data_IF_185981951171
#
_entry.id   IF_185981951171
#
_cell.length_a   1.000
_cell.length_b   1.000
_cell.length_c   1.000
_cell.angle_alpha   90.00
_cell.angle_beta   90.00
_cell.angle_gamma   90.00
#
_symmetry.space_group_name_H-M   'P 1'
#
loop_
_entity.id
_entity.type
_entity.pdbx_description
1 polymer ?
#
# COMPACT_ATOMS: atom_id res chain seq x y z
N UNK A 1 16.98 12.14 -2.91
CA UNK A 1 15.60 11.98 -1.94
C UNK A 1 14.45 12.00 -2.69
N UNK A 2 14.02 13.31 -3.60
CA UNK A 2 13.05 14.01 -4.06
C UNK A 2 12.95 13.52 -5.65
N UNK A 3 14.14 12.93 -5.77
CA UNK A 3 14.21 11.91 -7.49
C UNK A 3 13.55 11.03 -7.06
N UNK A 4 13.37 10.14 -6.52
CA UNK A 4 12.00 9.15 -6.36
C UNK A 4 10.58 9.40 -6.93
N UNK A 5 10.40 10.03 -6.25
CA UNK A 5 8.91 10.47 -6.34
C UNK A 5 8.60 11.05 -7.68
N UNK A 6 9.61 12.12 -8.19
CA UNK A 6 9.48 12.75 -9.77
C UNK A 6 9.64 11.97 -10.28
N UNK A 7 10.41 10.88 -10.46
CA UNK A 7 10.68 10.27 -11.39
C UNK A 7 9.57 9.04 -12.02
N UNK A 8 8.68 8.40 -10.78
CA UNK A 8 7.70 7.80 -11.12
C UNK A 8 6.69 8.67 -11.65
N UNK A 9 6.32 10.03 -11.72
CA UNK A 9 5.50 10.63 -12.09
C UNK A 9 5.60 11.07 -13.28
N UNK A 10 7.32 11.22 -13.95
CA UNK A 10 7.94 11.10 -14.97
C UNK A 10 7.30 9.83 -16.11
N UNK A 11 6.97 8.72 -15.64
CA UNK A 11 6.83 7.78 -16.01
C UNK A 11 5.37 7.51 -16.74
N UNK A 12 4.99 8.06 -15.81
CA UNK A 12 3.01 8.17 -16.05
C UNK A 12 2.81 9.05 -17.27
N UNK A 13 3.45 10.48 -17.03
CA UNK A 13 3.64 11.40 -18.13
C UNK A 13 4.13 10.86 -19.50
N UNK A 14 5.26 9.95 -19.50
CA UNK A 14 5.22 9.19 -20.49
C UNK A 14 4.92 8.49 -21.80
N UNK A 15 3.62 7.91 -20.68
CA UNK A 15 2.76 6.62 -21.38
C UNK A 15 1.69 7.34 -21.93
N UNK A 16 1.40 8.82 -22.11
CA UNK A 16 0.56 9.35 -22.73
C UNK A 16 1.25 9.72 -24.53
N UNK A 17 2.07 9.53 -24.44
CA UNK A 17 3.17 10.12 -26.09
C UNK A 17 2.63 8.97 -27.16
N UNK A 18 2.54 7.49 -26.31
CA UNK A 18 2.20 6.56 -27.51
C UNK A 18 1.18 6.22 -28.15
N UNK A 19 0.99 6.93 -28.87
CA UNK A 19 0.00 6.04 -30.24
C UNK A 19 0.37 5.15 -30.28
N UNK A 20 -0.82 4.50 -30.54
CA UNK A 20 -1.02 3.18 -31.00
C UNK A 20 -0.64 2.95 -32.54
N UNK A 21 0.62 2.47 -33.02
CA UNK A 21 1.16 2.01 -33.76
C UNK A 21 0.27 0.66 -34.46
N UNK A 22 -0.45 0.44 -35.61
CA UNK A 22 -1.27 -0.58 -35.85
C UNK A 22 -0.16 -1.85 -36.25
N UNK A 23 -0.38 -2.98 -35.96
CA UNK A 23 0.11 -4.28 -35.90
C UNK A 23 0.39 -4.53 -36.91
N UNK A 24 1.38 -5.73 -36.99
CA UNK A 24 2.23 -5.93 -38.04
C UNK A 24 1.32 -7.59 -38.06
N UNK A 25 0.55 -7.62 -39.88
CA UNK A 25 0.21 -8.64 -39.97
C UNK A 25 1.36 -9.68 -39.94
N UNK A 26 1.75 -10.79 -39.24
CA UNK A 26 2.35 -12.32 -39.74
C UNK A 26 1.54 -13.51 -39.07
N UNK A 27 0.74 -14.23 -39.73
CA UNK A 27 0.25 -15.50 -39.79
C UNK A 27 1.78 -16.43 -39.03
N UNK A 28 1.41 -17.00 -38.02
CA UNK A 28 2.06 -18.04 -37.51
C UNK A 28 0.91 -18.98 -37.00
N UNK A 29 0.71 -20.12 -36.61
CA UNK A 29 0.06 -20.96 -35.72
C UNK A 29 0.55 -21.48 -34.94
N UNK A 30 -0.39 -21.08 -34.25
CA UNK A 30 0.67 -22.07 -32.56
C UNK A 30 -0.02 -23.42 -32.58
N UNK A 31 0.81 -24.71 -31.58
CA UNK A 31 -0.11 -25.68 -31.95
C UNK A 31 -0.38 -25.37 -30.24
N UNK A 32 -1.69 -26.09 -29.94
CA UNK A 32 -2.58 -26.20 -29.16
C UNK A 32 -2.42 -27.28 -27.67
N UNK A 33 -1.84 -26.79 -26.71
CA UNK A 33 -1.81 -27.88 -25.77
C UNK A 33 -3.07 -28.48 -25.04
N UNK A 34 -2.92 -29.86 -25.66
CA UNK A 34 -3.70 -30.94 -24.77
C UNK A 34 -4.69 -30.48 -23.41
N UNK A 35 -5.98 -30.23 -23.30
CA UNK A 35 -6.30 -30.03 -21.64
C UNK A 35 -6.09 -31.19 -20.86
N UNK A 36 -5.92 -30.63 -19.96
CA UNK A 36 -5.44 -31.16 -18.79
C UNK A 36 -6.82 -31.56 -17.56
N UNK A 37 -7.31 -32.83 -17.69
CA UNK A 37 -8.57 -33.07 -16.75
C UNK A 37 -8.81 -32.11 -15.13
N UNK A 38 -9.45 -31.55 -15.38
CA UNK A 38 -9.67 -31.36 -14.25
C UNK A 38 -9.77 -32.11 -12.48
N UNK A 39 -8.79 -31.90 -11.88
CA UNK A 39 -8.86 -32.70 -9.99
C UNK A 39 -9.69 -32.19 -9.26
N UNK A 40 -10.66 -33.65 -8.58
CA UNK A 40 -11.72 -33.29 -7.73
C UNK A 40 -11.12 -32.52 -6.88
N UNK A 41 -12.30 -31.56 -6.16
CA UNK A 41 -12.37 -30.59 -5.20
C UNK A 41 -12.80 -31.89 -4.17
N UNK A 42 -11.74 -31.32 -3.08
CA UNK A 42 -12.72 -32.20 -1.74
C UNK A 42 -13.72 -30.99 -1.20
N UNK A 43 -14.59 -32.59 -0.89
CA UNK A 43 -16.14 -32.11 -0.10
C UNK A 43 -15.76 -31.62 0.75
N UNK A 44 -16.19 -30.30 1.42
CA UNK A 44 -16.75 -29.95 2.69
C UNK A 44 -17.68 -30.69 3.31
N UNK A 45 -17.51 -31.08 4.91
CA UNK A 45 -18.65 -31.65 5.25
C UNK A 45 -19.48 -30.50 6.34
N UNK A 46 -20.21 -29.87 6.37
CA UNK A 46 -20.80 -28.77 7.59
C UNK A 46 -20.49 -28.95 8.54
N UNK A 47 -20.13 -28.53 9.32
CA UNK A 47 -20.18 -28.40 10.70
C UNK A 47 -21.88 -28.59 11.69
N UNK A 48 -21.67 -29.17 12.11
CA UNK A 48 -22.92 -29.39 12.70
C UNK A 48 -22.71 -28.56 14.62
N UNK A 49 -23.21 -27.83 14.74
CA UNK A 49 -22.58 -27.16 15.75
C UNK A 49 -23.50 -27.78 17.24
N UNK A 50 -23.80 -29.13 17.21
CA UNK A 50 -24.54 -29.27 18.39
C UNK A 50 -24.61 -28.52 20.01
N UNK A 51 -25.04 -27.22 20.27
CA UNK A 51 -25.42 -26.09 21.30
C UNK A 51 -25.73 -26.94 22.81
N UNK A 52 -25.20 -28.19 23.22
CA UNK A 52 -25.78 -28.82 24.76
C UNK A 52 -26.04 -27.93 25.65
N UNK A 53 -27.03 -28.04 26.43
CA UNK A 53 -27.90 -27.00 27.45
C UNK A 53 -26.69 -27.07 28.64
N UNK A 54 -25.42 -27.75 28.66
CA UNK A 54 -24.30 -27.65 29.48
C UNK A 54 -23.24 -26.11 29.56
N UNK A 55 -23.66 -26.12 27.94
CA UNK A 55 -22.90 -24.69 27.75
C UNK A 55 -22.94 -23.21 28.00
N UNK A 56 -24.63 -23.17 28.63
CA UNK A 56 -24.75 -21.93 29.00
C UNK A 56 -24.32 -21.50 30.52
N UNK A 57 -24.26 -22.44 31.02
CA UNK A 57 -23.80 -22.12 32.54
C UNK A 57 -22.52 -21.57 32.77
N UNK A 58 -21.91 -22.13 31.36
CA UNK A 58 -19.95 -21.29 31.40
C UNK A 58 -19.94 -20.37 30.79
N UNK A 59 -21.28 -19.81 29.92
CA UNK A 59 -21.28 -18.46 29.61
C UNK A 59 -21.71 -17.33 30.47
N UNK A 60 -22.42 -17.68 31.59
CA UNK A 60 -22.55 -16.76 32.36
C UNK A 60 -21.25 -16.16 33.78
N UNK A 61 -20.46 -17.45 33.26
CA UNK A 61 -19.53 -17.23 34.76
C UNK A 61 -18.30 -16.20 33.77
N UNK A 62 -17.91 -16.49 32.56
CA UNK A 62 -17.38 -15.40 31.57
C UNK A 62 -17.66 -14.14 31.93
N UNK A 63 -19.09 -13.71 31.63
CA UNK A 63 -19.16 -12.41 31.62
C UNK A 63 -18.81 -11.71 33.01
N UNK A 64 -18.91 -12.83 34.13
CA UNK A 64 -18.73 -12.23 35.71
C UNK A 64 -17.09 -12.23 35.57
N UNK A 65 -16.22 -12.75 35.49
CA UNK A 65 -14.99 -12.39 34.97
C UNK A 65 -14.32 -11.12 34.08
N UNK A 66 -14.95 -11.03 33.47
CA UNK A 66 -14.87 -9.52 32.80
C UNK A 66 -14.59 -8.50 33.34
N UNK A 67 -15.52 -8.29 34.48
CA UNK A 67 -15.32 -7.38 35.37
C UNK A 67 -14.46 -6.98 36.68
N UNK A 68 -13.60 -7.84 36.42
CA UNK A 68 -12.56 -8.05 37.08
C UNK A 68 -11.10 -8.11 36.58
N UNK A 69 -11.04 -7.43 35.50
CA UNK A 69 -9.71 -7.05 34.71
C UNK A 69 -9.30 -5.75 34.77
N UNK A 70 -7.90 -5.86 35.68
CA UNK A 70 -7.50 -4.30 35.86
C UNK A 70 -7.49 -3.71 34.62
N UNK A 71 -7.74 -2.21 34.76
CA UNK A 71 -8.16 -1.11 33.65
C UNK A 71 -6.29 -1.32 32.94
N UNK A 72 -5.78 -2.50 33.20
CA UNK A 72 -4.24 -2.47 32.22
C UNK A 72 -5.05 -2.41 31.01
N UNK A 73 -5.75 -3.41 30.52
CA UNK A 73 -5.97 -3.69 28.83
C UNK A 73 -6.66 -2.34 28.52
N UNK A 74 -7.74 -1.62 28.90
CA UNK A 74 -8.05 -0.29 28.51
C UNK A 74 -6.61 0.81 28.33
N UNK A 75 -5.54 0.62 28.84
CA UNK A 75 -4.42 1.28 28.89
C UNK A 75 -3.77 0.91 27.68
N UNK A 76 -3.93 -0.30 27.30
CA UNK A 76 -2.76 -0.94 26.14
C UNK A 76 -3.44 -0.61 24.99
N UNK A 77 -4.88 -0.62 24.70
CA UNK A 77 -5.81 0.00 23.62
C UNK A 77 -5.73 1.35 23.56
N UNK A 78 -5.67 2.36 24.39
CA UNK A 78 -5.54 3.57 23.86
C UNK A 78 -3.99 4.22 24.25
N UNK A 79 -3.19 3.43 24.54
CA UNK A 79 -1.52 3.70 23.97
C UNK A 79 -1.45 3.38 22.92
N UNK A 80 -1.90 2.51 21.45
CA UNK A 80 -1.93 2.10 20.30
C UNK A 80 -2.70 3.43 19.84
N UNK A 81 -3.84 4.29 19.94
CA UNK A 81 -5.02 5.36 19.75
C UNK A 81 -3.68 6.32 19.71
N UNK A 82 -3.18 6.86 20.82
CA UNK A 82 -2.03 8.02 20.52
C UNK A 82 -1.08 8.43 19.40
N UNK A 83 -0.53 6.39 18.78
CA UNK A 83 0.50 6.34 17.90
C UNK A 83 0.84 6.70 16.87
N UNK A 84 -1.16 7.09 16.84
CA UNK A 84 -1.50 7.78 14.85
C UNK A 84 -1.97 9.39 15.37
N UNK A 85 -1.61 10.35 14.24
CA UNK A 85 -2.96 11.41 13.92
C UNK A 85 -3.26 11.27 12.74
N UNK A 86 -4.65 11.72 12.38
CA UNK A 86 -5.16 11.27 11.29
C UNK A 86 -4.72 12.74 10.41
N UNK A 87 -4.19 12.85 9.02
CA UNK A 87 -4.09 13.90 8.41
C UNK A 87 -4.98 13.66 7.12
N UNK A 88 -5.39 14.95 7.37
CA UNK A 88 -6.93 15.33 5.97
C UNK A 88 -6.08 16.51 5.24
N UNK A 89 -6.21 16.20 4.01
CA UNK A 89 -6.17 17.59 2.64
C UNK A 89 -7.34 17.92 2.28
N UNK A 90 -7.83 18.85 2.35
CA UNK A 90 -9.19 19.39 2.16
C UNK A 90 -9.25 20.10 0.76
N UNK A 91 -7.52 20.54 0.40
CA UNK A 91 -7.41 20.93 -0.84
C UNK A 91 -7.11 19.91 -1.85
N UNK A 92 -6.60 19.32 -1.64
CA UNK A 92 -6.49 17.82 -2.87
C UNK A 92 -7.29 16.63 -2.87
N UNK A 93 -7.84 16.97 -1.17
CA UNK A 93 -9.17 15.57 -0.95
C UNK A 93 -8.58 14.21 -0.91
N UNK A 94 -7.74 14.10 0.05
CA UNK A 94 -7.21 12.57 0.88
C UNK A 94 -7.05 12.59 2.13
N UNK A 95 -6.73 11.84 2.22
CA UNK A 95 -6.52 11.19 3.89
C UNK A 95 -5.55 9.97 4.30
N UNK A 96 -5.15 10.43 5.14
CA UNK A 96 -4.22 9.35 5.61
C UNK A 96 -3.55 9.41 7.21
N UNK A 97 -3.48 8.26 7.85
CA UNK A 97 -2.73 8.08 8.84
C UNK A 97 -0.98 8.67 9.06
N UNK A 98 -0.67 9.58 9.78
CA UNK A 98 1.05 9.51 10.29
C UNK A 98 1.22 8.96 11.75
N UNK A 99 2.05 8.56 11.47
CA UNK A 99 2.54 8.46 13.50
C UNK A 99 2.99 9.20 14.25
N UNK A 100 2.44 9.87 15.85
CA UNK A 100 2.25 11.07 15.85
C UNK A 100 3.80 11.77 16.18
N UNK A 101 4.70 10.78 15.99
CA UNK A 101 6.54 11.24 16.55
C UNK A 101 7.01 11.93 14.87
N UNK A 102 6.03 12.00 13.67
CA UNK A 102 6.77 11.85 12.83
C UNK A 102 6.64 13.97 12.18
N UNK A 103 7.14 14.17 11.95
CA UNK A 103 6.85 15.78 11.51
C UNK A 103 7.10 16.05 10.10
N UNK A 104 5.74 16.66 10.03
CA UNK A 104 5.91 17.81 8.55
C UNK A 104 7.05 18.28 7.90
N UNK A 105 7.28 18.39 6.87
CA UNK A 105 8.35 19.02 6.19
C UNK A 105 8.03 19.68 4.57
N UNK A 106 8.66 20.47 4.43
CA UNK A 106 8.48 21.46 2.85
C UNK A 106 9.26 21.42 2.45
N UNK A 107 9.36 20.15 1.51
CA UNK A 107 10.43 20.16 0.27
C UNK A 107 9.80 19.83 -0.80
N UNK A 108 10.38 20.15 -1.81
CA UNK A 108 9.47 20.76 -3.22
C UNK A 108 9.25 18.92 -3.82
N UNK A 109 8.04 18.95 -4.48
CA UNK A 109 8.13 17.91 -5.59
C UNK A 109 7.56 16.82 -4.65
N UNK A 110 6.59 17.25 -3.71
CA UNK A 110 5.62 16.26 -2.85
C UNK A 110 4.47 17.67 -2.41
N UNK A 111 3.26 16.87 -2.59
CA UNK A 111 2.23 17.57 -1.90
C UNK A 111 1.82 17.73 -0.67
N UNK A 112 2.67 16.85 0.38
CA UNK A 112 2.93 16.74 2.00
C UNK A 112 3.85 15.63 1.93
N UNK A 113 4.97 15.92 2.86
CA UNK A 113 6.00 15.29 2.86
C UNK A 113 6.05 15.01 4.65
N UNK A 114 6.40 14.05 5.62
CA UNK A 114 6.38 13.56 6.78
C UNK A 114 7.65 12.78 6.76
N UNK A 115 8.62 13.11 8.01
CA UNK A 115 9.77 12.70 8.23
C UNK A 115 9.80 12.13 9.90
N UNK A 116 10.37 10.54 9.85
CA UNK A 116 10.60 10.16 11.30
C UNK A 116 11.80 11.39 11.39
N UNK A 117 11.80 12.08 12.99
CA UNK A 117 12.25 12.90 13.90
C UNK A 117 14.13 12.43 13.56
N UNK A 118 15.15 13.29 13.39
CA UNK A 118 16.31 12.86 13.02
C UNK A 118 16.88 11.41 12.57
N UNK A 119 15.60 11.48 11.80
CA UNK A 119 15.93 10.16 10.56
C UNK A 119 15.06 10.61 9.51
N UNK A 120 15.97 11.55 8.90
CA UNK A 120 14.96 12.21 7.33
C UNK A 120 15.14 11.54 6.28
N UNK A 121 15.79 10.03 6.75
CA UNK A 121 15.74 8.97 5.58
C UNK A 121 14.16 8.03 5.52
N UNK A 122 13.88 8.36 6.45
CA UNK A 122 12.31 7.49 6.58
C UNK A 122 11.77 8.65 6.63
N UNK A 123 10.76 8.08 5.81
CA UNK A 123 9.74 9.26 5.20
C UNK A 123 8.54 8.79 4.69
N UNK A 124 6.96 9.66 4.80
CA UNK A 124 5.69 9.20 3.92
C UNK A 124 5.33 10.65 3.27
N UNK A 125 5.43 10.01 2.05
CA UNK A 125 5.35 11.44 1.18
C UNK A 125 3.88 11.34 -0.19
N UNK A 126 3.36 12.14 0.18
CA UNK A 126 1.85 12.25 -0.86
C UNK A 126 2.37 13.34 -2.13
N UNK A 127 2.06 12.27 -3.26
CA UNK A 127 2.08 13.46 -4.96
C UNK A 127 0.82 13.38 -5.59
N UNK A 128 -0.01 14.33 -5.50
CA UNK A 128 -1.01 14.47 -6.56
C UNK A 128 -0.88 15.26 -7.90
N UNK A 129 -1.22 14.23 -9.03
CA UNK A 129 -1.11 15.04 -10.27
C UNK A 129 -2.23 14.96 -10.86
N UNK A 130 -2.79 15.84 -11.74
CA UNK A 130 -3.75 15.52 -12.71
C UNK A 130 -3.25 14.27 -14.03
N UNK A 131 -4.28 13.92 -14.18
CA UNK A 131 -4.34 12.33 -15.09
C UNK A 131 -5.97 12.58 -16.11
N UNK A 132 -5.34 12.36 -17.06
CA UNK A 132 -6.52 11.69 -17.68
C UNK A 132 -7.76 10.49 -17.67
N UNK A 133 -7.14 9.54 -16.91
CA UNK A 133 -7.36 8.46 -16.20
C UNK A 133 -8.66 9.11 -15.43
N UNK A 134 -9.47 7.89 -15.23
CA UNK A 134 -11.18 7.73 -14.27
C UNK A 134 -10.77 7.37 -13.34
N UNK A 135 -9.77 6.19 -13.62
CA UNK A 135 -9.89 4.86 -12.43
C UNK A 135 -8.08 4.28 -12.81
N UNK A 136 -7.60 3.78 -12.04
CA UNK A 136 -6.56 2.69 -12.17
C UNK A 136 -6.81 1.72 -13.18
N UNK A 137 -7.93 1.05 -13.47
CA UNK A 137 -7.83 -0.29 -14.29
C UNK A 137 -7.73 0.69 -15.81
N UNK A 138 -7.82 1.75 -16.37
CA UNK A 138 -7.58 2.19 -17.41
C UNK A 138 -6.04 2.43 -18.03
N UNK A 139 -5.52 1.85 -16.36
CA UNK A 139 -3.60 2.12 -16.62
C UNK A 139 -3.54 0.44 -16.80
N UNK A 140 -3.91 -0.29 -16.09
CA UNK A 140 -3.49 -1.72 -16.40
C UNK A 140 -3.71 -2.30 -15.02
N UNK A 141 -3.64 -3.15 -14.81
CA UNK A 141 -3.93 -4.14 -13.98
C UNK A 141 -3.00 -3.75 -13.11
N UNK A 142 -2.69 -4.21 -11.07
CA UNK A 142 -1.81 -4.10 -10.26
C UNK A 142 -0.70 -4.37 -10.49
N UNK A 143 -0.44 -5.89 -11.10
CA UNK A 143 1.22 -6.61 -11.43
C UNK A 143 1.53 -4.84 -12.61
N UNK A 144 0.91 -5.12 -13.92
CA UNK A 144 1.36 -4.62 -14.81
C UNK A 144 1.66 -2.90 -14.09
N UNK A 145 1.14 -2.64 -13.10
CA UNK A 145 1.76 -0.92 -12.67
C UNK A 145 2.91 -1.11 -11.75
N UNK A 146 3.37 -2.17 -11.17
CA UNK A 146 4.24 -2.51 -10.67
C UNK A 146 5.21 -2.96 -11.30
N UNK A 147 5.10 -3.58 -12.16
CA UNK A 147 6.44 -3.98 -13.01
C UNK A 147 7.22 -2.65 -13.43
N UNK A 148 6.09 -1.48 -13.65
CA UNK A 148 6.44 -0.40 -14.23
C UNK A 148 7.37 0.10 -13.64
N UNK A 149 6.95 0.16 -12.23
CA UNK A 149 7.35 1.12 -11.45
C UNK A 149 8.84 0.50 -10.86
N UNK A 150 9.38 -0.63 -11.05
CA UNK A 150 10.48 -1.41 -10.64
C UNK A 150 11.31 -0.98 -11.90
N UNK A 151 10.68 -1.19 -13.03
CA UNK A 151 11.68 -0.76 -14.11
C UNK A 151 12.03 0.54 -14.28
N UNK A 152 10.86 1.57 -13.76
CA UNK A 152 11.43 2.86 -13.30
C UNK A 152 12.49 2.82 -12.16
N UNK A 153 12.60 2.27 -11.32
CA UNK A 153 13.21 2.21 -9.74
C UNK A 153 14.94 1.51 -10.66
N UNK A 154 14.49 0.74 -11.66
CA UNK A 154 16.03 0.39 -12.05
C UNK A 154 16.68 1.58 -13.10
N UNK A 155 15.87 1.70 -13.38
CA UNK A 155 16.78 3.11 -14.50
C UNK A 155 17.29 4.25 -14.11
N UNK A 156 17.01 4.54 -12.58
CA UNK A 156 18.00 5.56 -11.78
C UNK A 156 19.61 5.13 -11.59
N UNK A 157 20.36 5.89 -12.09
CA UNK A 157 21.44 5.62 -11.53
C UNK A 157 22.00 5.52 -10.32
N UNK A 158 21.14 5.95 -8.79
CA UNK A 158 21.67 5.66 -8.19
C UNK A 158 20.76 4.32 -7.12
N UNK A 159 20.31 3.58 -8.33
CA UNK A 159 19.81 2.93 -8.08
C UNK A 159 20.83 1.11 -8.80
N UNK A 160 21.17 0.39 -7.52
CA UNK A 160 22.09 -0.90 -7.52
C UNK A 160 20.80 -1.84 -8.07
N UNK A 161 19.77 -2.00 -7.52
CA UNK A 161 18.82 -3.17 -7.83
C UNK A 161 17.55 -2.31 -6.60
N UNK A 162 16.59 -3.22 -7.64
CA UNK A 162 15.10 -2.96 -6.99
C UNK A 162 14.45 -4.04 -7.14
N UNK A 163 13.49 -4.71 -6.26
CA UNK A 163 12.95 -6.07 -6.25
C UNK A 163 11.70 -6.09 -5.52
N UNK A 164 10.22 -6.24 -6.24
CA UNK A 164 9.20 -6.53 -6.30
C UNK A 164 8.85 -7.61 -5.08
N UNK A 165 7.98 -7.38 -3.97
CA UNK A 165 8.07 -8.09 -2.79
C UNK A 165 6.44 -8.44 -2.97
N UNK A 166 5.94 -7.24 -2.67
CA UNK A 166 3.86 -7.66 -2.89
C UNK A 166 3.52 -6.91 -4.06
N UNK A 167 2.31 -7.05 -4.63
CA UNK A 167 1.24 -6.39 -5.10
C UNK A 167 -0.26 -6.89 -4.36
N UNK A 168 -0.91 -5.97 -4.29
CA UNK A 168 -2.16 -5.98 -3.58
C UNK A 168 -2.73 -4.75 -4.50
N UNK A 169 -4.72 -5.26 -4.30
CA UNK A 169 -5.85 -4.38 -4.74
C UNK A 169 -6.73 -4.08 -3.64
N UNK A 170 -7.51 -3.13 -3.44
CA UNK A 170 -8.09 -3.08 -2.49
C UNK A 170 -9.29 -2.23 -2.51
N UNK A 171 -10.42 -2.01 -1.77
CA UNK A 171 -11.18 -0.77 -2.38
C UNK A 171 -11.22 -0.04 -1.42
N UNK A 172 -11.01 1.12 -1.98
CA UNK A 172 -11.10 2.67 -0.94
C UNK A 172 -12.81 3.42 -0.36
N UNK A 173 -12.60 3.97 -0.04
CA UNK A 173 -13.95 4.89 -0.01
C UNK A 173 -14.85 5.48 -0.66
N UNK A 174 -16.21 4.69 -0.91
CA UNK A 174 -17.29 4.83 -2.27
C UNK A 174 -16.86 4.06 -3.15
N UNK A 175 -16.03 2.57 -2.92
CA UNK A 175 -15.94 1.51 -4.10
C UNK A 175 -14.29 2.42 -5.12
N UNK A 176 -13.35 3.19 -4.37
CA UNK A 176 -12.90 3.38 -4.95
C UNK A 176 -11.60 2.35 -5.10
N UNK A 177 -11.02 2.26 -6.31
CA UNK A 177 -10.00 0.83 -6.32
C UNK A 177 -8.28 1.72 -6.35
N UNK A 178 -7.73 1.10 -4.89
CA UNK A 178 -6.16 1.49 -4.74
C UNK A 178 -5.71 0.27 -4.88
N UNK A 179 -4.18 0.79 -5.50
CA UNK A 179 -3.53 -0.63 -5.83
C UNK A 179 -2.27 -0.35 -4.57
N UNK A 180 -1.46 -1.46 -4.03
CA UNK A 180 -0.62 -1.26 -2.96
C UNK A 180 0.43 -2.31 -3.43
N UNK A 181 2.03 -1.21 -3.10
CA UNK A 181 2.51 -2.15 -3.74
C UNK A 181 3.68 -2.08 -2.70
N UNK A 182 4.97 -3.47 -2.17
CA UNK A 182 5.50 -3.65 -1.58
C UNK A 182 6.80 -4.21 -2.44
N UNK A 183 8.22 -3.15 -2.46
CA UNK A 183 8.98 -3.17 -3.22
C UNK A 183 10.31 -3.24 -2.30
N UNK A 184 11.46 -3.58 -2.50
CA UNK A 184 13.00 -3.40 -2.01
C UNK A 184 13.68 -2.84 -2.82
N UNK A 185 14.37 -1.36 -2.53
CA UNK A 185 15.59 -0.64 -3.26
C UNK A 185 16.84 -0.79 -2.63
N UNK A 186 17.83 -1.02 -3.39
CA UNK A 186 19.22 -1.01 -3.11
C UNK A 186 19.96 0.46 -3.90
N UNK A 187 20.34 0.96 -3.08
CA UNK A 187 20.57 2.77 -3.88
C UNK A 187 22.01 3.14 -3.29
N UNK A 188 22.96 3.85 -4.14
CA UNK A 188 24.49 3.81 -3.96
C UNK A 188 24.18 5.01 -2.74
N UNK A 189 23.41 5.97 -3.04
CA UNK A 189 23.30 6.95 -1.66
C UNK A 189 22.45 6.77 -0.30
N UNK A 190 21.60 5.80 -0.70
CA UNK A 190 21.18 5.21 0.85
C UNK A 190 21.18 4.07 1.48
N UNK A 191 21.65 3.25 0.88
CA UNK A 191 21.45 1.48 0.53
C UNK A 191 20.35 0.74 0.69
N UNK A 192 20.12 0.40 0.95
CA UNK A 192 18.72 -0.83 1.00
C UNK A 192 17.73 0.10 2.26
N UNK A 193 16.54 0.11 1.41
CA UNK A 193 15.19 0.53 1.50
C UNK A 193 14.01 0.09 1.11
N UNK A 194 13.32 -0.53 2.15
CA UNK A 194 11.74 -1.29 2.16
C UNK A 194 10.78 0.08 1.40
N UNK A 195 9.73 0.10 0.19
CA UNK A 195 9.12 1.09 0.43
C UNK A 195 8.10 0.29 0.12
N UNK A 196 6.67 1.14 0.77
CA UNK A 196 5.17 0.87 0.63
C UNK A 196 4.39 1.63 -0.18
N UNK A 197 3.99 1.74 -1.16
CA UNK A 197 3.34 2.67 -2.55
C UNK A 197 1.95 2.22 -2.45
N UNK A 198 0.93 3.62 -2.52
CA UNK A 198 -0.15 3.42 -2.70
C UNK A 198 -0.68 3.87 -3.98
N UNK A 199 -1.69 3.92 -4.54
CA UNK A 199 -2.17 4.62 -5.44
C UNK A 199 -3.55 4.43 -5.78
N UNK A 200 -4.57 5.87 -6.41
CA UNK A 200 -5.80 5.59 -6.59
C UNK A 200 -6.33 7.30 -7.79
N UNK A 201 -6.94 6.88 -8.24
CA UNK A 201 -7.47 8.04 -9.10
C UNK A 201 -9.33 8.52 -8.68
N UNK A 202 -8.76 9.38 -8.67
CA UNK A 202 -9.90 10.50 -8.38
C UNK A 202 -10.48 11.75 -8.98
N UNK A 203 -11.42 12.24 -9.37
CA UNK A 203 -11.62 13.43 -10.07
C UNK A 203 -10.58 13.99 -10.77
N UNK A 204 -9.95 12.56 -11.67
CA UNK A 204 -8.89 12.87 -12.90
C UNK A 204 -7.54 13.33 -12.26
N UNK A 205 -7.34 13.49 -10.86
CA UNK A 205 -6.43 13.60 -10.08
C UNK A 205 -5.38 11.84 -9.56
N UNK A 206 -4.07 11.63 -10.25
CA UNK A 206 -3.42 10.83 -9.24
C UNK A 206 -3.23 11.40 -8.12
N UNK A 207 -3.51 10.03 -7.10
CA UNK A 207 -2.67 10.23 -5.56
C UNK A 207 -2.27 9.37 -5.80
N UNK A 208 -0.54 9.39 -5.15
CA UNK A 208 0.27 8.58 -4.82
C UNK A 208 1.29 8.88 -3.59
N UNK A 209 0.84 7.85 -2.46
CA UNK A 209 1.46 7.74 -2.02
C UNK A 209 3.04 6.89 -1.77
N UNK A 210 3.88 6.82 -0.87
CA UNK A 210 5.15 6.45 -0.90
C UNK A 210 5.42 6.56 0.65
N UNK A 211 5.94 5.05 1.44
CA UNK A 211 6.74 4.77 2.67
C UNK A 211 7.58 4.36 2.19
N UNK A 212 9.21 5.28 2.82
CA UNK A 212 10.34 4.70 2.46
C UNK A 212 10.82 4.96 3.92
N UNK A 213 11.31 3.20 4.39
CA UNK A 213 11.84 2.93 5.65
C UNK A 213 13.30 2.34 5.14
N UNK A 214 14.23 2.54 5.92
CA UNK A 214 15.56 1.51 6.35
C UNK A 214 15.20 0.05 6.35
N UNK A 215 16.23 -0.79 5.62
CA UNK A 215 15.74 -1.96 5.74
C UNK A 215 16.88 -2.71 5.42
N UNK A 216 18.16 -2.74 6.19
CA UNK A 216 19.68 -3.33 6.15
C UNK A 216 19.79 -4.94 6.79
N UNK A 217 20.36 -5.23 5.58
CA UNK A 217 20.71 -6.61 6.68
C UNK A 217 20.94 -6.74 7.89
N UNK A 218 22.00 -5.77 8.22
CA UNK A 218 22.23 -5.64 9.37
C UNK A 218 21.45 -5.09 10.56
N UNK A 219 20.33 -4.70 9.84
CA UNK A 219 19.26 -3.78 10.98
C UNK A 219 17.95 -3.98 10.25
N UNK A 220 17.46 -5.47 10.28
CA UNK A 220 16.14 -5.64 9.40
C UNK A 220 15.30 -4.56 9.75
N UNK A 221 13.95 -4.02 9.30
CA UNK A 221 12.64 -3.99 9.39
C UNK A 221 12.15 -4.80 10.43
N UNK A 222 11.91 -4.38 12.00
CA UNK A 222 11.13 -5.08 12.96
C UNK A 222 9.59 -4.91 12.51
N UNK A 223 9.03 -6.01 13.38
CA UNK A 223 7.84 -6.44 13.00
C UNK A 223 6.90 -5.24 13.55
N UNK A 224 6.88 -4.86 14.74
CA UNK A 224 6.37 -3.17 14.69
C UNK A 224 6.13 -2.33 13.75
N UNK A 225 7.35 -1.65 13.50
CA UNK A 225 7.37 -0.81 12.75
C UNK A 225 7.01 -1.19 10.95
N UNK A 226 7.04 -2.40 10.60
CA UNK A 226 6.25 -2.91 9.59
C UNK A 226 4.66 -2.70 9.60
N UNK A 227 4.25 -3.00 11.11
CA UNK A 227 2.91 -3.33 11.49
C UNK A 227 2.17 -1.93 11.07
N UNK A 228 3.45 -1.09 12.12
CA UNK A 228 2.51 0.56 12.14
C UNK A 228 2.86 1.20 10.53
N UNK A 229 3.85 1.08 9.62
CA UNK A 229 3.74 1.33 8.44
C UNK A 229 2.65 0.74 7.47
N UNK A 230 2.45 -0.10 7.41
CA UNK A 230 1.46 -0.77 6.77
C UNK A 230 -0.16 -0.32 7.46
N UNK A 231 -0.66 0.02 8.51
CA UNK A 231 -1.35 0.85 8.96
C UNK A 231 -1.44 2.28 7.97
N UNK A 232 -0.15 2.76 8.23
CA UNK A 232 -0.05 3.74 7.40
C UNK A 232 -1.06 4.07 5.87
N UNK A 233 -0.28 2.71 5.27
CA UNK A 233 -0.11 2.27 3.95
C UNK A 233 -1.95 2.47 3.74
N UNK A 234 -2.60 1.36 4.60
CA UNK A 234 -4.03 0.93 4.29
C UNK A 234 -4.57 1.91 4.75
N UNK A 235 -4.74 2.82 5.42
CA UNK A 235 -5.77 3.93 5.98
C UNK A 235 -5.55 5.32 4.62
N UNK A 236 -4.46 5.42 3.21
CA UNK A 236 -4.50 6.40 2.78
C UNK A 236 -6.09 6.05 1.82
N UNK A 237 -6.62 7.26 1.56
CA UNK A 237 -7.75 7.25 0.80
C UNK A 237 -8.36 8.47 0.45
N UNK A 238 -9.47 8.65 -0.43
CA UNK A 238 -10.20 10.10 -0.38
C UNK A 238 -10.55 10.64 0.37
N UNK A 239 -10.39 11.97 0.81
CA UNK A 239 -11.31 12.70 1.58
C UNK A 239 -12.57 12.03 1.86
N UNK A 240 -13.33 12.21 3.08
CA UNK A 240 -15.00 11.61 2.56
C UNK A 240 -15.55 13.19 2.51
N UNK A 241 -16.36 13.71 1.74
CA UNK A 241 -16.90 14.71 0.99
C UNK A 241 -17.84 15.20 2.08
N UNK A 242 -17.50 16.18 2.40
CA UNK A 242 -18.59 17.38 3.15
C UNK A 242 -19.47 17.80 2.46
#
# INVERSE_FOLDING_TARGET
MIMSLVTVMGLWGACNLLKPSSPPKTLFPIPIPKALKPKTQPKWKPLECCLSKRDLNLSIVSLLLAAALPNTVFKVVAQELEEFQRYTDSVEGFTLLIPSSWIKVDKGGATVLFEEENKGVNNVGVVVSPVRLESLKQFGSPQFVADKVIQAEKRKESTKDAELIGVAERSGQGGLQVYEFEYIVDSTRGGMKRIFSAAFVNSKKLYLLNIAHIDKPESPLDSHTRTMLEQVLHSFDAAPST
#
